data_IF_012476844350
#
_entry.id   IF_012476844350
#
_cell.length_a   1.000
_cell.length_b   1.000
_cell.length_c   1.000
_cell.angle_alpha   90.00
_cell.angle_beta   90.00
_cell.angle_gamma   90.00
#
_symmetry.space_group_name_H-M   'P 1'
#
loop_
_entity.id
_entity.type
_entity.pdbx_description
1 polymer ?
#
# COMPACT_ATOMS: atom_id res chain seq x y z
N UNK A 1 -50.02 -26.68 9.97
CA UNK A 1 -48.24 -27.23 10.65
C UNK A 1 -47.82 -27.15 9.13
N UNK A 2 -47.09 -25.89 9.17
CA UNK A 2 -45.89 -25.86 8.24
C UNK A 2 -45.20 -24.58 8.46
N UNK A 3 -44.13 -24.89 9.10
CA UNK A 3 -43.11 -23.50 9.10
C UNK A 3 -42.18 -23.58 8.17
N UNK A 4 -41.81 -21.99 8.03
CA UNK A 4 -41.03 -21.86 6.49
C UNK A 4 -40.06 -21.65 7.08
N UNK A 5 -38.84 -22.73 6.76
CA UNK A 5 -37.25 -22.53 7.54
C UNK A 5 -37.26 -20.82 6.95
N UNK A 6 -36.97 -19.87 8.13
CA UNK A 6 -36.27 -19.01 8.25
C UNK A 6 -34.56 -18.83 7.55
N UNK A 7 -34.43 -18.51 6.34
CA UNK A 7 -32.76 -18.43 5.84
C UNK A 7 -32.78 -17.46 6.72
N UNK A 8 -31.34 -18.18 7.61
CA UNK A 8 -30.48 -17.01 8.56
C UNK A 8 -29.82 -15.98 7.49
N UNK A 9 -29.72 -14.60 7.85
CA UNK A 9 -29.17 -13.62 7.10
C UNK A 9 -28.07 -13.94 7.00
N UNK A 10 -26.98 -14.22 6.30
CA UNK A 10 -25.77 -14.70 6.12
C UNK A 10 -24.95 -13.44 6.47
N UNK A 11 -24.35 -13.01 7.62
CA UNK A 11 -23.57 -11.91 8.27
C UNK A 11 -22.48 -11.51 7.54
N UNK A 12 -23.00 -10.81 6.21
CA UNK A 12 -21.90 -10.19 4.97
C UNK A 12 -21.33 -9.16 6.18
N UNK A 13 -20.13 -9.72 6.58
CA UNK A 13 -19.23 -8.66 7.50
C UNK A 13 -18.87 -7.98 6.55
N UNK A 14 -19.24 -6.35 6.84
CA UNK A 14 -19.18 -5.33 6.77
C UNK A 14 -17.50 -4.69 6.87
N UNK A 15 -16.90 -4.77 6.19
CA UNK A 15 -15.74 -4.18 6.90
C UNK A 15 -15.52 -3.04 7.24
N UNK A 16 -15.30 -2.22 8.52
CA UNK A 16 -15.48 -0.87 9.09
C UNK A 16 -15.19 -0.09 7.62
N UNK A 17 -13.92 -0.17 7.19
CA UNK A 17 -13.28 0.22 5.97
C UNK A 17 -13.99 0.10 4.94
N UNK A 18 -14.77 0.87 4.19
CA UNK A 18 -15.62 0.94 2.95
C UNK A 18 -15.27 -0.25 1.71
N UNK A 19 -13.87 -1.26 2.40
CA UNK A 19 -13.83 -2.08 0.78
C UNK A 19 -12.98 -3.74 2.20
N UNK A 20 -13.30 -4.43 1.13
CA UNK A 20 -13.15 -5.70 2.10
C UNK A 20 -11.42 -6.04 1.89
N UNK A 21 -11.13 -6.39 3.38
CA UNK A 21 -9.70 -6.92 3.73
C UNK A 21 -8.86 -6.96 2.47
N UNK A 22 -9.25 -8.14 1.84
CA UNK A 22 -8.53 -8.83 0.54
C UNK A 22 -8.22 -7.53 -0.53
N UNK A 23 -9.31 -6.37 -0.30
CA UNK A 23 -8.71 -5.89 -1.44
C UNK A 23 -7.74 -4.37 -0.81
N UNK A 24 -7.22 -4.40 -0.06
CA UNK A 24 -6.32 -3.74 0.69
C UNK A 24 -5.03 -4.34 0.54
N UNK A 25 -4.75 -5.72 0.88
CA UNK A 25 -3.90 -6.37 0.47
C UNK A 25 -3.70 -6.56 -0.91
N UNK A 26 -4.44 -6.70 -1.94
CA UNK A 26 -4.52 -6.23 -3.19
C UNK A 26 -3.89 -5.36 -3.72
N UNK A 27 -4.60 -4.03 -3.33
CA UNK A 27 -3.30 -2.48 -3.48
C UNK A 27 -2.14 -2.62 -3.04
N UNK A 28 -1.91 -3.18 -1.94
CA UNK A 28 -0.72 -3.07 -1.27
C UNK A 28 0.37 -3.85 -2.37
N UNK A 29 -0.08 -5.61 -2.83
CA UNK A 29 0.77 -6.29 -3.41
C UNK A 29 1.11 -5.59 -4.73
N UNK A 30 0.38 -4.43 -5.18
CA UNK A 30 0.54 -3.70 -6.52
C UNK A 30 2.18 -2.98 -6.35
N UNK A 31 2.49 -2.72 -5.78
CA UNK A 31 3.61 -1.87 -5.33
C UNK A 31 5.11 -3.06 -4.84
N UNK A 32 4.57 -4.19 -4.34
CA UNK A 32 5.54 -5.58 -4.29
C UNK A 32 6.80 -5.64 -5.86
N UNK A 33 5.88 -6.08 -6.78
CA UNK A 33 6.70 -6.15 -8.15
C UNK A 33 8.30 -5.41 -8.04
N UNK A 34 7.71 -3.88 -7.81
CA UNK A 34 9.34 -3.08 -7.56
C UNK A 34 10.35 -3.35 -6.61
N UNK A 35 9.66 -3.48 -5.64
CA UNK A 35 10.46 -4.09 -4.47
C UNK A 35 11.33 -5.21 -4.87
N UNK A 36 10.67 -6.04 -5.45
CA UNK A 36 11.39 -7.67 -6.04
C UNK A 36 12.36 -7.22 -6.74
N UNK A 37 11.83 -6.65 -8.26
CA UNK A 37 12.89 -6.36 -9.13
C UNK A 37 14.04 -5.51 -9.03
N UNK A 38 13.88 -4.72 -7.89
CA UNK A 38 14.66 -3.55 -7.21
C UNK A 38 16.06 -4.22 -6.24
N UNK A 39 15.34 -5.13 -5.44
CA UNK A 39 16.26 -6.43 -4.63
C UNK A 39 16.96 -6.89 -5.11
N UNK A 40 16.36 -7.39 -6.66
CA UNK A 40 17.45 -8.62 -6.94
C UNK A 40 17.99 -7.58 -8.44
N UNK A 41 17.89 -6.14 -8.03
CA UNK A 41 18.97 -5.46 -9.29
C UNK A 41 18.44 -5.54 -10.53
N UNK A 42 17.77 -5.98 -10.83
CA UNK A 42 17.09 -6.55 -12.79
C UNK A 42 16.59 -4.99 -13.32
N UNK A 43 16.20 -3.83 -12.30
CA UNK A 43 15.88 -2.98 -13.21
C UNK A 43 16.97 -2.24 -12.53
N UNK A 44 17.18 -1.28 -13.72
CA UNK A 44 18.13 0.54 -13.49
C UNK A 44 17.35 1.58 -12.47
N UNK A 45 18.29 1.69 -11.67
CA UNK A 45 17.73 2.98 -10.88
C UNK A 45 17.38 4.41 -11.44
N UNK A 46 18.01 4.29 -12.86
CA UNK A 46 17.36 5.35 -13.62
C UNK A 46 15.81 5.45 -14.47
N UNK A 47 16.11 3.75 -14.75
CA UNK A 47 15.30 3.63 -16.00
C UNK A 47 13.69 4.01 -15.99
N UNK A 48 12.84 4.42 -16.80
CA UNK A 48 11.60 4.58 -17.22
C UNK A 48 11.12 3.33 -16.30
N UNK A 49 11.27 2.07 -16.79
CA UNK A 49 10.68 0.77 -15.98
C UNK A 49 10.66 1.37 -14.46
N UNK A 50 11.37 1.93 -14.05
CA UNK A 50 11.43 2.08 -12.55
C UNK A 50 10.50 3.01 -11.93
N UNK A 51 10.43 4.19 -12.42
CA UNK A 51 9.57 5.43 -12.67
C UNK A 51 8.13 4.72 -12.63
N UNK A 52 7.83 4.14 -13.87
CA UNK A 52 6.16 3.29 -14.01
C UNK A 52 6.14 2.08 -12.81
N UNK A 53 6.72 1.37 -11.84
CA UNK A 53 6.53 1.05 -10.98
C UNK A 53 7.07 1.54 -9.97
N UNK A 54 7.13 2.85 -9.55
CA UNK A 54 7.14 3.57 -8.83
C UNK A 54 5.96 4.24 -8.59
N UNK A 55 5.73 5.07 -9.94
CA UNK A 55 3.98 5.57 -9.64
C UNK A 55 3.31 4.74 -9.66
N UNK A 56 3.04 3.93 -11.15
CA UNK A 56 2.17 3.39 -11.41
C UNK A 56 0.87 2.55 -10.13
N UNK A 57 1.54 2.05 -9.28
CA UNK A 57 0.99 1.84 -7.98
C UNK A 57 0.07 3.09 -7.33
N UNK A 58 0.97 3.76 -6.97
CA UNK A 58 0.72 4.78 -6.31
C UNK A 58 -0.55 5.29 -7.16
N UNK A 59 -0.62 5.45 -8.25
CA UNK A 59 -1.77 6.14 -8.69
C UNK A 59 -3.21 5.47 -8.98
N UNK A 60 -2.45 3.96 -8.93
CA UNK A 60 -3.93 2.97 -9.15
C UNK A 60 -4.70 2.97 -7.58
N UNK A 61 -3.45 3.04 -6.14
CA UNK A 61 -4.43 3.54 -5.13
C UNK A 61 -5.32 4.25 -4.70
N UNK A 62 -4.64 5.76 -5.86
CA UNK A 62 -5.43 6.85 -5.44
C UNK A 62 -7.04 6.79 -6.22
N UNK A 63 -6.94 6.37 -7.70
CA UNK A 63 -7.64 6.00 -8.54
C UNK A 63 -9.14 5.12 -7.96
N UNK A 64 -8.61 4.21 -7.50
CA UNK A 64 -9.36 3.21 -6.64
C UNK A 64 -10.15 3.76 -5.54
N UNK A 65 -9.38 4.86 -4.62
CA UNK A 65 -10.10 5.05 -3.56
C UNK A 65 -11.00 6.56 -3.86
N UNK A 66 -10.45 6.80 -5.05
CA UNK A 66 -11.78 8.08 -5.11
C UNK A 66 -12.81 7.35 -6.14
N UNK A 67 -12.49 6.60 -7.39
CA UNK A 67 -13.74 5.80 -8.02
C UNK A 67 -14.64 4.90 -6.99
N UNK A 68 -14.22 4.50 -6.07
CA UNK A 68 -15.28 3.29 -4.94
C UNK A 68 -15.65 4.42 -3.88
N UNK A 69 -15.41 5.65 -4.37
CA UNK A 69 -16.17 6.72 -3.17
C UNK A 69 -16.20 6.16 -1.68
N UNK A 70 -14.54 5.75 -1.49
CA UNK A 70 -14.56 5.49 0.00
C UNK A 70 -14.63 6.31 0.99
N UNK A 71 -14.96 5.78 2.21
CA UNK A 71 -15.49 6.85 3.56
C UNK A 71 -14.92 8.27 3.87
N UNK A 72 -13.54 6.90 4.05
CA UNK A 72 -12.33 7.80 4.61
C UNK A 72 -10.90 6.91 3.98
N UNK A 73 -10.62 8.23 2.27
CA UNK A 73 -10.07 7.27 1.86
C UNK A 73 -8.09 7.68 2.06
N UNK A 74 -8.15 8.64 3.02
CA UNK A 74 -7.05 8.82 3.76
C UNK A 74 -6.47 7.92 4.64
N UNK A 75 -7.30 7.12 5.73
CA UNK A 75 -7.57 6.52 6.87
C UNK A 75 -6.89 4.99 6.16
N UNK A 76 -7.64 4.84 4.60
CA UNK A 76 -7.20 3.54 3.99
C UNK A 76 -6.10 3.49 3.25
N UNK A 77 -5.97 3.95 2.30
CA UNK A 77 -4.53 4.43 1.97
C UNK A 77 -3.28 4.14 2.85
N UNK A 78 -3.27 4.93 3.68
CA UNK A 78 -2.51 5.11 5.40
C UNK A 78 -2.38 3.58 5.39
N UNK A 79 -3.40 2.97 5.39
CA UNK A 79 -3.43 1.42 6.05
C UNK A 79 -2.39 0.57 4.60
N UNK A 80 -3.05 1.03 3.95
CA UNK A 80 -2.56 0.16 2.68
C UNK A 80 -0.78 0.51 2.76
N UNK A 81 -0.47 1.76 2.67
CA UNK A 81 0.75 2.31 2.46
C UNK A 81 1.52 1.51 3.80
N UNK A 82 0.82 1.41 4.95
CA UNK A 82 1.55 0.54 6.11
C UNK A 82 1.12 -1.07 6.23
N UNK A 83 0.78 -1.27 4.73
CA UNK A 83 0.82 -2.77 4.92
C UNK A 83 2.08 -2.64 3.95
N UNK A 84 1.97 -2.15 2.64
CA UNK A 84 3.15 -2.60 1.95
C UNK A 84 4.60 -2.16 2.36
N UNK A 85 4.25 -1.40 3.13
CA UNK A 85 5.87 -0.87 4.23
C UNK A 85 6.16 -2.37 5.10
N UNK A 86 5.10 -2.87 5.99
CA UNK A 86 5.67 -3.90 6.09
C UNK A 86 5.79 -5.27 4.97
N UNK A 87 4.94 -5.56 3.97
CA UNK A 87 5.33 -6.47 2.88
C UNK A 87 7.19 -6.10 2.44
N UNK A 88 7.02 -4.94 2.22
CA UNK A 88 8.54 -4.89 1.75
C UNK A 88 9.63 -4.67 2.34
N UNK A 89 9.47 -4.77 4.19
CA UNK A 89 10.50 -4.80 4.64
C UNK A 89 10.89 -6.31 4.91
N UNK A 90 9.81 -7.26 4.73
CA UNK A 90 9.82 -8.77 4.81
C UNK A 90 10.79 -9.20 3.52
N UNK A 91 10.19 -8.39 2.44
CA UNK A 91 10.96 -8.78 1.14
C UNK A 91 12.66 -8.41 1.37
N UNK A 92 12.09 -7.20 1.62
CA UNK A 92 14.18 -6.95 2.15
C UNK A 92 15.04 -7.53 3.17
N UNK A 93 14.71 -8.22 3.67
CA UNK A 93 15.29 -8.85 4.85
C UNK A 93 15.18 -10.14 4.36
N UNK A 94 14.46 -10.31 3.56
CA UNK A 94 14.84 -12.06 2.94
C UNK A 94 15.59 -12.30 1.56
N UNK A 95 15.78 -11.28 0.64
CA UNK A 95 16.22 -10.46 -0.61
C UNK A 95 17.79 -9.50 0.00
N UNK A 96 18.26 -9.83 1.43
CA UNK A 96 19.24 -8.84 1.97
C UNK A 96 20.38 -8.85 0.92
N UNK A 97 20.75 -10.51 0.99
CA UNK A 97 22.21 -10.62 0.47
C UNK A 97 22.33 -10.14 -0.81
N UNK A 98 20.97 -10.69 -1.98
CA UNK A 98 20.92 -10.15 -3.09
C UNK A 98 20.60 -9.11 -3.75
N UNK A 99 20.29 -7.97 -3.31
CA UNK A 99 20.25 -6.01 -2.39
C UNK A 99 22.16 -5.80 -2.77
N UNK A 100 22.61 -6.54 -1.89
CA UNK A 100 23.75 -5.88 -1.63
C UNK A 100 25.21 -6.81 -2.74
N UNK A 101 24.45 -7.36 -3.72
CA UNK A 101 25.50 -8.41 -4.57
C UNK A 101 26.51 -9.26 -3.73
N UNK A 102 25.93 -9.91 -2.53
CA UNK A 102 27.01 -10.46 -1.32
C UNK A 102 28.28 -9.50 -0.71
N UNK A 103 28.21 -8.31 -1.16
CA UNK A 103 28.66 -7.30 -0.73
C UNK A 103 27.96 -6.55 0.68
N UNK A 104 27.59 -7.44 1.63
CA UNK A 104 26.71 -6.89 2.85
C UNK A 104 27.57 -5.90 3.71
N UNK A 105 26.97 -4.93 4.27
CA UNK A 105 27.60 -3.64 4.62
C UNK A 105 27.74 -4.96 6.35
N UNK A 106 29.01 -4.70 6.57
CA UNK A 106 29.89 -5.61 7.90
C UNK A 106 30.92 -4.51 8.23
N UNK A 107 30.37 -2.72 8.26
CA UNK A 107 31.36 -2.17 8.51
C UNK A 107 31.58 -2.39 10.39
N UNK A 108 32.24 -3.02 10.79
CA UNK A 108 32.62 -3.57 12.36
C UNK A 108 31.91 -5.33 12.50
N UNK A 109 31.72 -5.90 11.50
CA UNK A 109 31.56 -7.33 11.64
C UNK A 109 30.17 -7.70 11.54
N UNK A 110 29.87 -8.78 12.05
CA UNK A 110 28.18 -9.73 12.07
C UNK A 110 27.65 -9.02 12.77
N UNK A 111 28.29 -8.41 14.08
CA UNK A 111 26.90 -7.19 14.53
C UNK A 111 26.71 -6.10 13.90
N UNK A 112 27.59 -5.54 12.91
CA UNK A 112 27.04 -4.55 12.05
C UNK A 112 26.17 -4.60 11.05
N UNK A 113 26.44 -5.90 10.52
CA UNK A 113 24.98 -6.78 9.67
C UNK A 113 23.60 -6.36 10.21
N UNK A 114 23.74 -7.43 11.54
CA UNK A 114 22.13 -6.59 12.53
C UNK A 114 21.84 -5.47 12.89
N UNK A 115 22.44 -5.08 13.19
CA UNK A 115 22.14 -3.34 13.43
C UNK A 115 21.60 -2.56 12.19
N UNK A 116 22.36 -2.91 10.61
CA UNK A 116 21.72 -2.36 9.97
C UNK A 116 19.90 -3.41 9.13
N UNK A 117 20.18 -4.24 9.12
CA UNK A 117 18.90 -5.25 9.25
C UNK A 117 17.65 -4.51 10.18
N UNK A 118 18.47 -4.61 11.67
CA UNK A 118 17.41 -3.98 12.15
C UNK A 118 16.74 -2.29 12.24
N UNK A 119 17.83 -1.64 11.54
CA UNK A 119 17.31 -0.01 11.48
C UNK A 119 16.47 0.13 10.00
N UNK A 120 16.83 -0.95 8.94
CA UNK A 120 15.78 -1.43 7.71
C UNK A 120 14.84 -1.20 8.08
N UNK A 121 13.86 -1.91 9.22
CA UNK A 121 12.61 -2.13 9.07
C UNK A 121 12.00 -1.31 9.67
N UNK A 122 12.30 0.22 10.76
CA UNK A 122 11.56 1.37 10.82
C UNK A 122 11.45 1.96 9.96
N UNK A 123 12.69 2.08 9.01
CA UNK A 123 12.61 2.76 7.76
C UNK A 123 11.84 2.47 6.98
N UNK A 124 11.89 0.99 6.58
CA UNK A 124 10.75 0.71 5.44
C UNK A 124 9.08 0.68 5.65
N UNK A 125 8.99 0.49 7.42
CA UNK A 125 7.69 1.04 8.01
C UNK A 125 7.05 2.51 7.96
N UNK A 126 8.14 3.43 8.04
CA UNK A 126 7.91 5.25 7.74
C UNK A 126 7.84 4.95 6.42
N UNK A 127 8.77 5.00 5.67
CA UNK A 127 8.32 4.44 4.33
C UNK A 127 7.21 4.79 3.25
N UNK A 128 6.69 3.19 3.95
CA UNK A 128 5.24 2.42 3.69
C UNK A 128 4.46 3.67 4.12
N UNK A 129 4.34 4.19 5.54
CA UNK A 129 3.54 5.03 6.23
C UNK A 129 3.01 6.36 5.65
N UNK A 130 4.50 7.27 5.77
CA UNK A 130 4.55 8.26 4.28
C UNK A 130 3.85 8.08 3.06
N UNK A 131 4.44 6.99 2.30
CA UNK A 131 3.99 6.99 0.79
C UNK A 131 1.82 7.13 0.95
N UNK A 132 1.73 5.99 1.74
CA UNK A 132 0.23 5.79 1.97
C UNK A 132 -0.25 7.21 2.58
N UNK A 133 0.18 7.85 3.50
CA UNK A 133 -0.24 9.51 4.04
C UNK A 133 -0.36 10.41 2.82
N UNK A 134 0.94 10.33 2.17
CA UNK A 134 0.54 11.32 0.42
C UNK A 134 -0.36 11.50 -0.32
N UNK A 135 -0.46 9.80 -0.82
CA UNK A 135 -1.45 8.91 -1.20
C UNK A 135 -2.98 9.26 -1.27
N UNK A 136 -2.77 8.96 0.27
CA UNK A 136 -4.41 9.18 1.07
C UNK A 136 -4.70 10.69 1.08
N UNK A 137 -4.15 11.72 1.44
CA UNK A 137 -4.37 13.42 1.36
C UNK A 137 -4.76 13.35 -0.06
N UNK A 138 -4.15 13.00 -0.70
CA UNK A 138 -4.09 13.37 -2.28
C UNK A 138 -6.00 13.05 -2.65
N UNK A 139 -6.23 11.44 -2.65
CA UNK A 139 -7.67 10.58 -2.94
C UNK A 139 -8.47 11.41 -1.87
N UNK A 140 -7.91 12.15 -0.71
CA UNK A 140 -8.78 13.15 0.48
C UNK A 140 -8.94 14.26 -0.29
N UNK A 141 -7.77 14.97 -0.74
CA UNK A 141 -8.78 15.98 -1.77
C UNK A 141 -9.35 16.05 -3.00
N UNK A 142 -9.26 15.27 -3.35
CA UNK A 142 -9.86 14.46 -5.30
C UNK A 142 -11.38 14.55 -4.55
N UNK A 143 -11.61 13.71 -3.53
CA UNK A 143 -13.26 13.32 -3.07
C UNK A 143 -13.27 14.33 -2.68
N UNK A 144 -12.76 15.52 -2.00
CA UNK A 144 -13.86 16.82 -1.42
C UNK A 144 -14.17 17.66 -2.34
N UNK A 145 -12.93 17.70 -3.82
CA UNK A 145 -13.84 18.77 -4.97
C UNK A 145 -14.60 18.08 -5.69
N UNK A 146 -14.50 16.33 -5.53
CA UNK A 146 -15.33 15.83 -6.75
C UNK A 146 -17.25 16.18 -5.85
N UNK A 147 -17.18 16.05 -4.20
CA UNK A 147 -18.05 16.07 -3.43
C UNK A 147 -19.07 17.37 -3.76
N UNK A 148 -17.85 18.30 -3.64
CA UNK A 148 -18.82 19.84 -3.93
C UNK A 148 -19.23 20.18 -4.97
N UNK A 149 -18.39 19.67 -6.15
CA UNK A 149 -19.46 19.52 -7.92
C UNK A 149 -20.82 19.12 -7.82
N UNK A 150 -21.17 18.60 -6.85
CA UNK A 150 -22.40 17.65 -6.54
C UNK A 150 -23.49 18.29 -6.16
N UNK A 151 -23.64 19.39 -5.55
CA UNK A 151 -24.16 20.07 -4.67
C UNK A 151 -24.63 21.10 -5.05
N UNK A 152 -24.32 21.62 -6.42
CA UNK A 152 -24.62 22.94 -6.98
C UNK A 152 -25.54 22.93 -7.83
N UNK A 153 -25.85 21.53 -8.75
CA UNK A 153 -27.40 21.28 -9.91
C UNK A 153 -28.32 21.00 -9.41
N UNK A 154 -28.69 21.05 -8.26
CA UNK A 154 -29.81 21.05 -7.61
C UNK A 154 -30.89 22.18 -6.95
N UNK A 155 -30.37 23.32 -8.10
CA UNK A 155 -30.92 24.38 -7.61
C UNK A 155 -31.33 25.43 -8.51
N UNK A 156 -32.09 24.94 -9.40
CA UNK A 156 -32.80 25.62 -10.50
C UNK A 156 -33.88 25.40 -11.39
#
# INVERSE_FOLDING_TARGET
MTQNPQTSPSIARRSPFGMPVLALFGLAALALPRVILHDLRLIDPGGVLTWILAIGPMIVWIVVAVVRRVPNPFLTLLLVGAIYGALSVIIHQLLWVNAYAGDVPSIGGPAATVVARVAAVPSGLITGAVVGAITGLIAWGLSALTRSRGGSRSRS
#
